data_IF_426668845832
#
_entry.id   IF_426668845832
#
_cell.length_a   1.000
_cell.length_b   1.000
_cell.length_c   1.000
_cell.angle_alpha   90.00
_cell.angle_beta   90.00
_cell.angle_gamma   90.00
#
_symmetry.space_group_name_H-M   'P 1'
#
loop_
_entity.id
_entity.type
_entity.pdbx_description
1 polymer ?
#
# COMPACT_ATOMS: atom_id res chain seq x y z
N UNK A 1 3.94 1.63 0.92
CA UNK A 1 3.98 1.05 -0.17
C UNK A 1 5.57 2.17 -0.71
N UNK A 2 6.39 1.86 -1.54
CA UNK A 2 7.60 2.55 -1.79
C UNK A 2 6.89 3.33 -2.82
N UNK A 3 6.46 2.60 -3.69
CA UNK A 3 5.09 3.14 -5.23
C UNK A 3 6.44 3.16 -6.09
N UNK A 4 7.79 2.42 -6.22
CA UNK A 4 8.72 2.54 -6.94
C UNK A 4 7.84 1.33 -8.57
N UNK A 5 7.06 0.38 -8.23
CA UNK A 5 7.01 -0.60 -9.20
C UNK A 5 5.47 -0.36 -9.89
N UNK A 6 5.07 1.52 -9.77
CA UNK A 6 3.94 1.82 -10.36
C UNK A 6 2.77 1.44 -10.40
N UNK A 7 2.45 -0.20 -9.34
CA UNK A 7 0.97 -0.35 -9.21
C UNK A 7 0.56 0.53 -7.76
N UNK A 8 1.65 0.53 -6.77
CA UNK A 8 1.58 1.27 -5.67
C UNK A 8 1.11 2.31 -5.22
N UNK A 9 0.17 3.29 -4.78
CA UNK A 9 0.70 5.08 -4.46
C UNK A 9 1.47 4.53 -3.36
N UNK A 10 2.45 5.96 -3.49
CA UNK A 10 3.63 5.51 -2.44
C UNK A 10 2.77 6.11 -1.14
N UNK A 11 3.64 5.63 0.38
CA UNK A 11 3.43 6.21 1.50
C UNK A 11 1.90 5.12 1.80
N UNK A 12 1.37 4.19 1.38
CA UNK A 12 -0.07 3.61 2.01
C UNK A 12 0.60 2.30 2.92
N UNK A 13 -0.08 2.07 4.14
CA UNK A 13 0.51 1.48 4.94
C UNK A 13 0.21 0.27 4.69
N UNK A 14 1.20 -0.97 5.13
CA UNK A 14 0.86 -2.09 4.50
C UNK A 14 0.69 -3.22 5.81
N UNK A 15 1.66 -2.66 6.71
CA UNK A 15 2.01 -3.70 8.62
C UNK A 15 2.89 -3.04 8.79
N UNK A 16 2.84 -3.91 10.20
CA UNK A 16 3.74 -3.79 10.76
C UNK A 16 5.24 -5.05 10.77
N UNK A 17 6.57 -4.87 10.78
CA UNK A 17 6.99 -6.00 11.13
C UNK A 17 6.80 -6.71 12.09
N UNK A 18 6.96 -8.39 12.04
CA UNK A 18 6.59 -9.10 12.82
C UNK A 18 8.12 -10.35 12.98
N UNK A 19 9.01 -10.08 11.88
CA UNK A 19 10.13 -10.65 12.14
C UNK A 19 11.11 -10.70 11.22
N UNK A 20 12.76 -10.69 12.03
CA UNK A 20 13.61 -10.85 11.14
C UNK A 20 14.37 -11.48 10.58
N UNK A 21 14.67 -12.24 9.74
CA UNK A 21 15.39 -13.48 9.25
C UNK A 21 17.19 -13.15 8.43
N UNK A 22 18.19 -13.33 9.39
CA UNK A 22 19.23 -13.68 8.40
C UNK A 22 19.10 -14.44 7.58
N UNK A 23 19.36 -14.31 6.02
CA UNK A 23 19.94 -15.86 5.32
C UNK A 23 20.98 -16.30 5.33
N UNK A 24 21.91 -16.89 5.55
CA UNK A 24 23.25 -17.28 5.50
C UNK A 24 23.67 -17.11 4.41
N UNK A 25 24.70 -16.63 3.89
CA UNK A 25 25.42 -16.73 3.00
C UNK A 25 24.75 -15.16 1.63
N UNK A 26 23.95 -14.64 2.30
CA UNK A 26 23.79 -13.32 1.94
C UNK A 26 24.02 -12.26 2.05
N UNK A 27 23.52 -11.06 1.41
CA UNK A 27 23.95 -9.25 1.59
C UNK A 27 22.12 -8.86 2.09
N UNK A 28 21.29 -9.67 2.28
CA UNK A 28 19.55 -9.68 2.48
C UNK A 28 19.04 -10.35 3.04
N UNK A 29 18.58 -9.76 4.23
CA UNK A 29 17.75 -9.63 5.20
C UNK A 29 15.81 -9.99 4.74
N UNK A 30 15.27 -10.82 5.30
CA UNK A 30 14.03 -11.54 4.96
C UNK A 30 13.38 -10.81 5.94
N UNK A 31 11.73 -10.35 5.60
CA UNK A 31 11.39 -9.60 6.31
C UNK A 31 9.88 -10.01 6.41
N UNK A 32 9.34 -9.86 7.54
CA UNK A 32 8.31 -10.57 7.78
C UNK A 32 7.02 -9.66 8.51
N UNK A 33 5.64 -9.44 8.14
CA UNK A 33 5.01 -8.14 7.92
C UNK A 33 3.54 -8.45 8.45
N UNK A 34 3.12 -8.34 9.89
CA UNK A 34 1.42 -8.57 10.36
C UNK A 34 0.71 -7.35 9.58
N UNK A 35 -0.07 -7.97 8.94
CA UNK A 35 -0.71 -6.97 7.88
C UNK A 35 -1.66 -5.87 8.99
N UNK A 36 -1.25 -4.56 8.76
CA UNK A 36 -2.72 -3.77 9.62
C UNK A 36 -3.89 -3.25 9.07
N UNK A 37 -4.45 -4.46 8.18
CA UNK A 37 -5.68 -4.02 7.69
C UNK A 37 -6.34 -5.85 8.27
N UNK A 38 -7.45 -5.79 8.97
CA UNK A 38 -7.97 -7.21 8.98
C UNK A 38 -9.33 -7.36 7.76
N UNK A 39 -8.70 -8.14 7.00
CA UNK A 39 -9.55 -8.72 5.94
C UNK A 39 -10.67 -8.89 5.86
N UNK A 40 -10.80 -9.48 7.34
CA UNK A 40 -12.27 -10.57 7.88
C UNK A 40 -13.35 -8.91 8.11
N UNK A 41 -13.04 -7.76 8.05
CA UNK A 41 -13.95 -7.30 8.74
C UNK A 41 -14.17 -5.79 7.79
N UNK A 42 -13.53 -5.67 6.05
CA UNK A 42 -13.71 -5.00 5.22
C UNK A 42 -15.45 -4.45 4.98
N UNK A 43 -15.26 -2.72 5.50
CA UNK A 43 -16.86 -2.30 5.14
C UNK A 43 -17.07 -1.60 3.92
N UNK A 44 -16.19 -0.88 3.92
CA UNK A 44 -15.51 -0.06 2.77
C UNK A 44 -14.25 -0.16 2.03
N UNK A 45 -13.84 -0.24 0.48
CA UNK A 45 -13.06 -0.21 -0.22
C UNK A 45 -12.61 0.91 -1.49
N UNK A 46 -11.78 1.27 -1.31
CA UNK A 46 -11.21 2.23 -2.87
C UNK A 46 -10.53 1.51 -3.67
N UNK A 47 -10.58 1.81 -4.92
CA UNK A 47 -9.78 1.69 -5.80
C UNK A 47 -9.31 2.76 -6.33
N UNK A 48 -8.18 3.01 -6.63
CA UNK A 48 -7.80 4.25 -6.79
C UNK A 48 -6.36 3.47 -7.97
N UNK A 49 -7.12 4.38 -9.05
CA UNK A 49 -6.60 4.43 -10.50
C UNK A 49 -5.59 5.93 -10.26
N UNK A 50 -3.78 5.79 -10.89
CA UNK A 50 -2.92 6.96 -10.90
C UNK A 50 -2.68 7.46 -12.04
N UNK A 51 -3.43 6.59 -13.22
CA UNK A 51 -3.19 7.22 -14.54
C UNK A 51 -4.17 8.22 -14.82
N UNK A 52 -5.08 7.88 -14.98
CA UNK A 52 -6.66 8.82 -14.27
C UNK A 52 -6.87 9.68 -13.72
N UNK A 53 -6.96 10.76 -13.78
CA UNK A 53 -7.49 11.82 -13.10
C UNK A 53 -8.68 11.52 -12.45
N UNK A 54 -9.22 11.75 -11.31
CA UNK A 54 -10.88 11.64 -10.87
C UNK A 54 -11.79 12.83 -11.81
N UNK A 55 -12.39 12.57 -12.39
CA UNK A 55 -13.32 13.86 -13.12
C UNK A 55 -13.61 14.27 -11.75
N UNK A 56 -12.80 15.92 -11.78
CA UNK A 56 -12.98 16.98 -11.64
C UNK A 56 -14.55 17.22 -11.57
N UNK A 57 -15.27 17.03 -9.90
CA UNK A 57 -17.06 17.89 -9.79
C UNK A 57 -16.83 19.25 -10.81
N UNK A 58 -17.79 18.55 -11.36
CA UNK A 58 -18.45 20.69 -11.78
C UNK A 58 -18.28 21.41 -10.64
N UNK A 59 -17.07 22.42 -10.76
CA UNK A 59 -17.27 23.76 -9.94
C UNK A 59 -18.55 24.15 -9.57
N UNK A 60 -19.12 24.23 -8.73
CA UNK A 60 -20.20 24.84 -8.56
C UNK A 60 -19.66 26.59 -9.19
N UNK A 61 -20.61 26.66 -9.91
CA UNK A 61 -20.71 27.88 -10.10
C UNK A 61 -21.45 29.14 -9.35
N UNK A 62 -20.51 29.88 -8.84
CA UNK A 62 -21.23 31.18 -7.78
C UNK A 62 -22.01 32.35 -8.84
#
# INVERSE_FOLDING_TARGET
TSGENGNYVKDIPIGRISKIKILDYDSSLSIELEPVIDFLRLENVLVVDQKNLNDKPPLAKN
#
